data_IF_800926496764
#
_entry.id   IF_800926496764
#
_cell.length_a   1.000
_cell.length_b   1.000
_cell.length_c   1.000
_cell.angle_alpha   90.00
_cell.angle_beta   90.00
_cell.angle_gamma   90.00
#
_symmetry.space_group_name_H-M   'P 1'
#
loop_
_entity.id
_entity.type
_entity.pdbx_description
1 polymer ?
#
# COMPACT_ATOMS: atom_id res chain seq x y z
N UNK A 1 34.10 -2.27 42.60
CA UNK A 1 33.92 -0.81 42.97
C UNK A 1 32.42 -1.02 42.19
N UNK A 2 31.38 -0.65 43.01
CA UNK A 2 30.11 0.09 42.46
C UNK A 2 30.28 1.23 41.85
N UNK A 3 29.80 1.60 40.65
CA UNK A 3 29.14 3.07 39.99
C UNK A 3 28.30 3.60 40.68
N UNK A 4 28.63 4.74 41.07
CA UNK A 4 27.47 5.53 41.63
C UNK A 4 26.22 5.79 40.36
N UNK A 5 25.27 5.41 41.21
CA UNK A 5 24.05 5.69 40.33
C UNK A 5 23.77 6.98 40.48
N UNK A 6 24.34 7.46 39.24
CA UNK A 6 23.77 8.58 38.93
C UNK A 6 22.64 9.36 39.09
N UNK A 7 21.92 10.36 39.92
CA UNK A 7 20.34 10.77 39.59
C UNK A 7 19.98 11.17 38.84
N UNK A 8 19.02 10.30 38.11
CA UNK A 8 18.36 11.26 37.18
C UNK A 8 17.71 13.12 37.35
N UNK A 9 18.08 13.73 36.83
CA UNK A 9 17.60 14.91 36.47
C UNK A 9 16.29 15.23 36.99
N UNK A 10 15.53 16.52 37.44
CA UNK A 10 14.32 16.77 37.44
C UNK A 10 13.73 16.70 36.15
N UNK A 11 14.41 17.19 34.90
CA UNK A 11 14.17 17.42 33.57
C UNK A 11 14.42 16.29 32.34
N UNK A 12 14.90 14.88 32.64
CA UNK A 12 15.14 13.32 32.26
C UNK A 12 13.86 12.90 32.99
N UNK A 13 13.84 12.95 34.75
CA UNK A 13 12.38 12.37 34.74
C UNK A 13 11.23 12.87 34.57
N UNK A 14 11.22 14.11 34.52
CA UNK A 14 9.50 14.75 33.73
C UNK A 14 9.75 14.28 32.54
N UNK A 15 10.74 14.08 31.65
CA UNK A 15 10.50 13.61 30.05
C UNK A 15 10.40 12.36 29.71
N UNK A 16 10.77 10.96 30.54
CA UNK A 16 10.32 10.17 30.61
C UNK A 16 9.18 9.96 31.34
N UNK A 17 8.55 10.52 32.24
CA UNK A 17 7.07 10.70 32.56
C UNK A 17 6.37 10.76 31.67
N UNK A 18 6.32 12.09 31.31
CA UNK A 18 5.66 12.14 30.03
C UNK A 18 5.63 11.04 28.65
N UNK A 19 6.69 10.50 28.49
CA UNK A 19 6.90 10.13 27.21
C UNK A 19 6.29 8.49 27.94
N UNK A 20 6.00 8.15 29.26
CA UNK A 20 5.34 6.67 29.04
C UNK A 20 3.79 7.09 29.51
N UNK A 21 3.07 8.45 29.44
CA UNK A 21 1.90 8.90 29.51
C UNK A 21 1.37 8.58 28.36
N UNK A 22 2.34 8.78 27.45
CA UNK A 22 1.83 9.59 25.79
C UNK A 22 1.97 8.53 24.92
N UNK A 23 3.23 7.58 25.30
CA UNK A 23 3.54 6.22 24.50
C UNK A 23 2.18 5.09 24.23
N UNK A 24 1.30 5.21 24.85
CA UNK A 24 0.15 4.43 24.46
C UNK A 24 -0.57 4.77 24.09
N UNK A 25 -0.98 6.04 24.02
CA UNK A 25 -1.98 6.80 23.16
C UNK A 25 -1.30 6.60 21.54
N UNK A 26 0.04 7.29 21.47
CA UNK A 26 0.54 7.12 20.56
C UNK A 26 0.67 5.56 19.69
N UNK A 27 0.93 4.23 20.31
CA UNK A 27 0.79 2.88 20.11
C UNK A 27 -0.70 2.82 19.29
N UNK A 28 -1.76 2.64 20.28
CA UNK A 28 -3.07 3.12 19.78
C UNK A 28 -3.72 3.98 18.43
N UNK A 29 -3.14 5.27 18.32
CA UNK A 29 -3.20 5.95 17.14
C UNK A 29 -2.38 5.13 15.98
N UNK A 30 -1.02 4.85 15.85
CA UNK A 30 -1.02 3.75 15.10
C UNK A 30 -1.72 2.66 14.59
N UNK A 31 -1.85 2.14 15.75
CA UNK A 31 -2.76 1.02 15.26
C UNK A 31 -4.04 0.77 14.42
N UNK A 32 -4.42 1.90 14.43
CA UNK A 32 -5.84 2.61 14.18
C UNK A 32 -5.52 3.23 12.58
N UNK A 33 -4.25 3.92 12.24
CA UNK A 33 -3.92 3.91 10.89
C UNK A 33 -3.43 2.22 10.19
N UNK A 34 -2.60 1.84 10.95
CA UNK A 34 -2.49 0.55 10.28
C UNK A 34 -3.87 -0.23 9.67
N UNK A 35 -4.43 -0.20 10.45
CA UNK A 35 -6.10 -1.09 10.71
C UNK A 35 -6.71 -0.18 9.69
N UNK A 36 -7.14 1.03 9.03
CA UNK A 36 -7.63 1.73 8.23
C UNK A 36 -6.56 1.68 7.17
N UNK A 37 -5.17 1.22 6.59
CA UNK A 37 -4.32 1.13 5.68
C UNK A 37 -4.52 -0.64 5.04
N UNK A 38 -5.26 -1.58 6.12
CA UNK A 38 -5.08 -2.68 5.71
C UNK A 38 -6.41 -2.95 5.57
N UNK A 39 -7.36 -1.72 5.67
CA UNK A 39 -9.01 -1.77 5.10
C UNK A 39 -9.01 -1.74 3.44
N UNK A 40 -8.51 -0.14 3.66
CA UNK A 40 -8.59 0.64 2.15
C UNK A 40 -7.80 -0.14 1.62
N UNK A 41 -6.53 -1.25 1.45
CA UNK A 41 -5.68 -1.53 0.33
C UNK A 41 -6.83 -3.65 0.24
N UNK A 42 -7.08 -3.74 0.89
CA UNK A 42 -8.12 -5.13 0.92
C UNK A 42 -9.40 -4.57 0.12
N UNK A 43 -9.91 -3.56 0.01
CA UNK A 43 -10.87 -2.79 -0.57
C UNK A 43 -10.46 -2.26 -2.39
N UNK A 44 -9.30 -2.25 -2.51
CA UNK A 44 -8.90 -1.57 -3.66
C UNK A 44 -8.77 -2.91 -4.80
N UNK A 45 -7.59 -4.08 -3.83
CA UNK A 45 -7.64 -5.18 -4.23
C UNK A 45 -8.55 -6.09 -5.00
N UNK A 46 -9.79 -5.63 -3.60
CA UNK A 46 -11.25 -6.74 -4.38
C UNK A 46 -11.55 -5.68 -5.87
N UNK A 47 -11.65 -4.08 -5.62
CA UNK A 47 -12.65 -3.57 -6.70
C UNK A 47 -11.24 -4.00 -7.94
N UNK A 48 -9.75 -4.49 -7.71
CA UNK A 48 -8.95 -4.26 -9.25
C UNK A 48 -9.33 -5.83 -9.52
N UNK A 49 -9.57 -6.69 -8.78
CA UNK A 49 -9.91 -8.10 -9.25
C UNK A 49 -11.34 -8.56 -9.86
N UNK A 50 -12.28 -7.53 -9.49
CA UNK A 50 -13.70 -7.55 -9.73
C UNK A 50 -13.40 -7.27 -11.46
N UNK A 51 -12.98 -5.78 -11.31
CA UNK A 51 -12.77 -5.26 -12.46
C UNK A 51 -11.61 -6.12 -13.70
N UNK A 52 -10.78 -6.78 -13.43
CA UNK A 52 -9.94 -7.65 -13.95
C UNK A 52 -10.86 -8.98 -14.80
N UNK A 53 -11.96 -9.72 -13.76
CA UNK A 53 -12.97 -10.60 -14.25
C UNK A 53 -13.51 -10.11 -15.37
N UNK A 54 -14.42 -9.20 -14.90
CA UNK A 54 -15.14 -8.70 -16.08
C UNK A 54 -14.37 -7.94 -17.18
N UNK A 55 -13.10 -7.30 -17.30
CA UNK A 55 -12.50 -7.34 -18.69
C UNK A 55 -12.25 -8.56 -19.22
N UNK A 56 -11.92 -9.12 -18.62
CA UNK A 56 -11.37 -10.64 -19.73
C UNK A 56 -12.69 -11.39 -20.04
N UNK A 57 -13.74 -11.20 -18.98
CA UNK A 57 -15.15 -11.47 -19.82
C UNK A 57 -15.47 -10.17 -21.07
N UNK A 58 -15.50 -9.54 -21.39
CA UNK A 58 -15.68 -8.73 -22.39
C UNK A 58 -14.76 -9.06 -23.85
N UNK A 59 -13.24 -9.10 -23.36
CA UNK A 59 -12.07 -9.65 -24.09
C UNK A 59 -12.69 -10.66 -24.71
N UNK A 60 -12.95 -11.18 -23.99
CA UNK A 60 -13.22 -12.73 -24.58
C UNK A 60 -14.78 -13.00 -25.35
N UNK A 61 -15.76 -12.45 -25.26
CA UNK A 61 -16.74 -12.00 -25.93
C UNK A 61 -16.19 -11.28 -27.28
N UNK A 62 -15.67 -10.43 -27.27
CA UNK A 62 -14.95 -9.41 -28.54
C UNK A 62 -14.01 -10.34 -29.40
N UNK A 63 -13.61 -11.31 -28.59
CA UNK A 63 -12.84 -12.30 -29.79
C UNK A 63 -13.63 -13.50 -30.73
N UNK A 64 -14.57 -13.81 -29.85
CA UNK A 64 -15.59 -14.64 -30.06
C UNK A 64 -16.33 -14.32 -31.69
N UNK A 65 -16.95 -12.61 -31.33
CA UNK A 65 -17.56 -12.27 -31.80
C UNK A 65 -16.92 -11.76 -32.89
N UNK A 66 -15.56 -11.81 -33.28
CA UNK A 66 -14.83 -10.91 -34.28
C UNK A 66 -14.70 -12.22 -35.50
N UNK A 67 -14.13 -13.27 -34.36
CA UNK A 67 -13.97 -14.97 -35.35
C UNK A 67 -15.19 -15.19 -36.09
N UNK A 68 -16.50 -14.84 -35.21
CA UNK A 68 -17.65 -15.18 -35.85
C UNK A 68 -18.21 -14.17 -37.04
N UNK A 69 -17.81 -13.15 -37.21
CA UNK A 69 -17.66 -12.05 -38.18
C UNK A 69 -16.88 -12.38 -39.82
N UNK A 70 -15.56 -12.69 -38.82
CA UNK A 70 -14.73 -13.31 -40.41
C UNK A 70 -14.56 -14.55 -41.19
N UNK A 71 -15.69 -15.19 -39.74
CA UNK A 71 -16.23 -16.59 -40.59
C UNK A 71 -17.64 -16.62 -41.51
N UNK A 72 -18.08 -15.34 -40.85
CA UNK A 72 -19.55 -14.92 -41.99
C UNK A 72 -18.81 -14.29 -43.41
N UNK A 73 -17.93 -13.35 -43.16
CA UNK A 73 -17.30 -12.51 -43.73
C UNK A 73 -16.38 -13.49 -45.01
N UNK A 74 -16.44 -14.70 -44.99
CA UNK A 74 -15.85 -15.62 -46.09
C UNK A 74 -16.48 -16.76 -46.53
N UNK A 75 -17.99 -16.84 -46.16
CA UNK A 75 -18.78 -17.37 -46.11
C UNK A 75 -19.63 -16.84 -48.21
N UNK A 76 -19.33 -18.33 -48.38
CA UNK A 76 -19.95 -17.69 -50.60
C UNK A 76 -21.05 -17.35 -50.17
N UNK A 77 -21.75 -18.07 -49.12
CA UNK A 77 -23.64 -17.83 -49.76
C UNK A 77 -23.74 -16.90 -47.99
N UNK A 78 -24.18 -15.34 -47.93
CA UNK A 78 -24.57 -14.60 -47.17
C UNK A 78 -26.04 -14.49 -47.02
N UNK A 79 -27.20 -15.27 -46.10
CA UNK A 79 -28.41 -14.88 -46.05
C UNK A 79 -28.93 -13.55 -45.64
N UNK A 80 -29.46 -13.32 -45.70
CA UNK A 80 -30.06 -12.00 -44.51
C UNK A 80 -30.32 -12.20 -43.10
N UNK A 81 -31.04 -13.41 -42.86
CA UNK A 81 -31.27 -13.61 -41.37
C UNK A 81 -29.77 -14.16 -40.94
N UNK A 82 -28.87 -14.54 -41.59
CA UNK A 82 -27.44 -14.82 -40.97
C UNK A 82 -26.87 -12.93 -40.57
N UNK A 83 -27.09 -12.28 -41.54
CA UNK A 83 -26.79 -11.14 -41.26
C UNK A 83 -27.35 -9.91 -40.40
N UNK A 84 -28.75 -10.38 -40.46
CA UNK A 84 -29.59 -9.74 -38.73
C UNK A 84 -29.57 -10.50 -37.52
N UNK A 85 -28.99 -11.77 -37.88
CA UNK A 85 -28.62 -12.15 -36.57
C UNK A 85 -27.25 -11.82 -36.04
N UNK A 86 -26.16 -11.99 -36.79
CA UNK A 86 -24.62 -11.36 -36.79
C UNK A 86 -24.88 -9.53 -35.91
N UNK A 87 -25.99 -8.60 -36.86
CA UNK A 87 -26.00 -7.40 -36.30
C UNK A 87 -26.26 -7.55 -34.92
N UNK A 88 -27.47 -8.36 -34.38
CA UNK A 88 -27.99 -8.39 -33.22
C UNK A 88 -26.98 -8.81 -32.07
N UNK A 89 -25.81 -9.47 -32.59
CA UNK A 89 -25.05 -9.73 -31.83
C UNK A 89 -23.82 -8.72 -31.32
N UNK A 90 -23.77 -7.88 -32.35
CA UNK A 90 -22.96 -7.13 -32.62
C UNK A 90 -23.56 -5.80 -31.59
N UNK A 91 -24.53 -5.52 -31.97
CA UNK A 91 -25.42 -4.86 -31.18
C UNK A 91 -25.45 -5.28 -29.27
N UNK A 92 -25.67 -6.64 -29.27
CA UNK A 92 -25.18 -7.30 -27.81
C UNK A 92 -23.92 -6.69 -27.41
N UNK A 93 -23.28 -7.18 -28.20
CA UNK A 93 -22.27 -6.72 -27.58
C UNK A 93 -21.40 -5.19 -27.36
N UNK A 94 -22.07 -4.49 -28.04
CA UNK A 94 -21.75 -3.07 -28.32
C UNK A 94 -22.32 -2.38 -26.86
N UNK A 95 -23.19 -3.01 -26.38
CA UNK A 95 -24.45 -2.72 -25.11
C UNK A 95 -23.45 -3.20 -23.97
N UNK A 96 -22.85 -4.48 -24.25
CA UNK A 96 -22.04 -5.38 -22.92
C UNK A 96 -21.09 -4.31 -22.57
N UNK A 97 -20.48 -3.92 -23.64
CA UNK A 97 -18.87 -3.41 -23.72
C UNK A 97 -19.27 -1.68 -23.12
N UNK A 98 -20.73 -1.06 -23.34
CA UNK A 98 -20.95 -0.23 -22.79
C UNK A 98 -21.22 -0.02 -21.23
N UNK A 99 -21.64 -0.86 -21.06
CA UNK A 99 -22.30 -1.42 -19.49
C UNK A 99 -20.85 -1.74 -18.64
N UNK A 100 -19.74 -2.44 -19.13
CA UNK A 100 -18.38 -2.13 -18.72
C UNK A 100 -17.87 -1.26 -18.37
N UNK A 101 -17.76 -0.08 -19.66
CA UNK A 101 -16.96 1.01 -19.16
C UNK A 101 -17.91 1.65 -17.94
N UNK A 102 -19.48 1.86 -18.02
CA UNK A 102 -19.73 2.77 -16.64
C UNK A 102 -19.58 1.93 -15.56
N UNK A 103 -19.47 0.54 -15.42
CA UNK A 103 -19.13 -0.10 -14.57
C UNK A 103 -17.35 0.10 -13.87
N UNK A 104 -16.54 0.21 -14.92
CA UNK A 104 -15.45 0.58 -14.30
C UNK A 104 -15.51 2.25 -13.83
N UNK A 105 -15.83 2.93 -14.65
CA UNK A 105 -16.04 4.28 -13.99
C UNK A 105 -16.46 4.26 -12.32
N UNK A 106 -17.20 3.53 -12.25
CA UNK A 106 -17.81 3.04 -10.60
C UNK A 106 -16.86 3.09 -9.86
N UNK A 107 -15.88 1.59 -10.30
CA UNK A 107 -15.27 1.51 -9.63
C UNK A 107 -14.05 2.17 -9.13
N UNK A 108 -13.82 3.05 -10.36
CA UNK A 108 -12.90 4.28 -10.34
C UNK A 108 -12.86 5.10 -8.92
N UNK A 109 -14.52 5.26 -9.42
CA UNK A 109 -14.61 6.31 -7.92
C UNK A 109 -14.57 5.39 -6.94
N UNK A 110 -15.28 4.68 -6.81
CA UNK A 110 -14.55 3.75 -5.41
C UNK A 110 -13.48 3.89 -5.03
N UNK A 111 -12.37 3.49 -5.96
CA UNK A 111 -11.26 3.84 -5.77
C UNK A 111 -10.64 4.83 -5.23
N UNK A 112 -11.01 6.34 -5.77
CA UNK A 112 -10.51 7.23 -5.00
C UNK A 112 -10.89 7.60 -3.75
N UNK A 113 -12.66 7.29 -3.62
CA UNK A 113 -13.03 7.20 -2.05
C UNK A 113 -12.57 6.31 -1.07
N UNK A 114 -12.32 5.41 -1.75
CA UNK A 114 -10.91 4.20 -0.76
C UNK A 114 -9.67 5.02 -0.16
N UNK A 115 -9.35 5.70 -1.07
CA UNK A 115 -7.94 6.65 -0.68
C UNK A 115 -7.81 7.95 0.07
N UNK A 116 -9.24 7.84 0.60
CA UNK A 116 -9.57 9.36 1.48
C UNK A 116 -8.55 9.51 3.19
N UNK A 117 -8.86 8.29 3.61
CA UNK A 117 -7.58 7.84 4.30
C UNK A 117 -6.84 8.25 4.83
N UNK A 118 -5.95 8.20 3.39
CA UNK A 118 -4.68 8.80 3.47
C UNK A 118 -4.56 9.98 4.00
N UNK A 119 -5.30 11.53 3.97
CA UNK A 119 -5.40 12.71 4.69
C UNK A 119 -5.39 12.16 6.25
N UNK A 120 -6.50 11.48 6.57
CA UNK A 120 -6.58 11.23 8.08
C UNK A 120 -5.65 10.33 8.27
N UNK A 121 -4.47 9.51 8.21
CA UNK A 121 -3.38 9.01 8.23
C UNK A 121 -2.48 9.76 8.62
N UNK A 122 -2.38 10.39 7.71
CA UNK A 122 -0.99 11.51 7.48
C UNK A 122 -1.43 12.90 8.50
N UNK A 123 -2.00 13.17 9.32
CA UNK A 123 -2.25 13.68 10.26
C UNK A 123 -2.42 12.92 11.52
N UNK A 124 -2.66 11.95 11.69
CA UNK A 124 -2.43 10.87 12.93
C UNK A 124 -1.23 10.18 13.07
N UNK A 125 -0.71 10.38 11.98
CA UNK A 125 1.13 10.19 12.08
C UNK A 125 1.82 11.27 12.34
N UNK A 126 1.50 12.46 11.98
CA UNK A 126 2.22 14.19 12.29
C UNK A 126 1.91 14.12 13.82
N UNK A 127 0.69 13.51 14.36
CA UNK A 127 0.27 13.76 15.94
C UNK A 127 1.16 13.33 16.60
N UNK A 128 1.41 12.23 16.20
CA UNK A 128 2.20 11.00 17.06
C UNK A 128 4.24 11.02 16.48
N UNK A 129 4.02 11.52 16.25
CA UNK A 129 5.68 12.23 15.59
C UNK A 129 5.32 13.44 16.74
N UNK A 130 4.89 14.05 16.34
CA UNK A 130 4.87 15.83 17.15
C UNK A 130 4.76 15.47 18.55
N UNK A 131 4.07 13.74 19.04
CA UNK A 131 4.51 13.58 20.63
C UNK A 131 5.99 12.62 20.79
N UNK A 132 6.53 11.95 20.26
CA UNK A 132 7.29 11.35 20.17
C UNK A 132 8.98 12.23 20.00
N UNK A 133 8.73 13.42 19.00
CA UNK A 133 10.07 13.77 19.08
C UNK A 133 10.53 14.78 19.88
N UNK A 134 9.93 15.35 20.95
CA UNK A 134 10.25 16.41 22.32
C UNK A 134 10.97 15.51 23.12
N UNK A 135 10.89 13.91 23.02
CA UNK A 135 11.70 12.82 23.61
C UNK A 135 12.84 12.60 23.43
N UNK A 136 13.29 12.84 22.09
CA UNK A 136 14.31 12.11 21.25
C UNK A 136 15.48 12.31 22.18
N UNK A 137 15.74 13.46 22.25
CA UNK A 137 17.20 14.25 22.84
C UNK A 137 17.08 14.12 24.37
N UNK A 138 16.50 14.33 24.88
CA UNK A 138 16.04 14.03 26.77
C UNK A 138 16.57 12.23 26.36
N UNK A 139 15.94 11.26 25.75
CA UNK A 139 16.42 9.88 25.84
C UNK A 139 18.04 9.39 25.34
N UNK A 140 18.34 10.15 24.43
CA UNK A 140 19.81 9.96 23.96
C UNK A 140 20.75 10.54 24.85
N UNK A 141 20.03 12.27 25.24
CA UNK A 141 21.42 12.11 26.65
C UNK A 141 21.37 11.48 27.85
N UNK A 142 19.94 10.66 28.34
CA UNK A 142 20.45 9.65 29.40
C UNK A 142 20.39 8.64 28.88
N UNK A 143 20.57 7.98 27.72
CA UNK A 143 21.53 6.46 27.08
C UNK A 143 22.40 7.02 27.48
N UNK A 144 23.53 8.04 26.71
CA UNK A 144 24.59 8.78 26.61
C UNK A 144 25.65 8.83 27.91
N UNK A 145 24.75 9.18 29.22
CA UNK A 145 25.31 9.28 30.52
C UNK A 145 25.25 7.87 31.66
N UNK A 146 24.68 6.91 30.82
CA UNK A 146 24.21 5.85 31.60
C UNK A 146 25.06 4.23 30.42
N UNK A 147 25.46 4.51 29.67
CA UNK A 147 25.96 3.67 28.69
C UNK A 147 27.19 3.43 28.69
N UNK A 148 28.19 1.93 29.02
CA UNK A 148 29.24 1.89 29.89
C UNK A 148 30.05 1.72 28.32
N UNK A 149 31.35 2.31 28.16
CA UNK A 149 32.19 2.60 26.95
C UNK A 149 32.70 1.16 26.63
N UNK A 150 32.01 0.90 25.24
CA UNK A 150 32.33 -0.72 24.30
C UNK A 150 30.66 -1.28 24.40
N UNK A 151 30.68 -1.43 23.33
CA UNK A 151 29.76 -1.84 23.02
C UNK A 151 27.95 -1.96 22.50
N UNK A 152 28.04 -0.86 21.91
CA UNK A 152 26.65 -0.70 20.95
C UNK A 152 26.82 -1.36 19.55
N UNK A 153 26.62 -2.55 19.51
CA UNK A 153 26.32 -3.16 18.47
C UNK A 153 24.87 -2.26 18.15
N UNK A 154 24.87 -1.29 17.01
CA UNK A 154 23.22 -0.87 17.13
C UNK A 154 22.43 -2.01 16.09
N UNK A 155 21.79 -2.97 17.11
CA UNK A 155 20.70 -3.72 16.20
C UNK A 155 19.41 -2.94 15.95
N UNK A 156 19.59 -2.39 14.29
CA UNK A 156 19.48 -2.01 13.45
C UNK A 156 17.94 -2.35 13.22
N UNK A 157 16.82 -1.72 14.29
CA UNK A 157 14.93 -2.49 13.83
C UNK A 157 15.18 -3.16 12.69
N UNK A 158 15.28 -4.35 12.77
CA UNK A 158 14.81 -5.49 12.14
C UNK A 158 13.36 -4.89 11.15
N UNK A 159 13.19 -4.61 9.50
CA UNK A 159 11.84 -4.10 9.23
C UNK A 159 12.28 -3.57 7.73
N UNK A 160 11.21 -2.95 6.97
CA UNK A 160 11.19 -2.19 6.16
C UNK A 160 11.61 -0.76 6.27
N UNK A 161 13.22 -0.54 5.72
CA UNK A 161 13.88 0.46 5.68
C UNK A 161 13.05 1.66 4.79
N UNK A 162 13.44 3.02 5.29
CA UNK A 162 12.70 3.81 4.55
C UNK A 162 13.86 3.91 3.45
N UNK A 163 12.80 4.86 2.21
CA UNK A 163 13.84 4.61 0.72
C UNK A 163 14.75 5.33 1.04
N UNK A 164 15.27 6.41 1.64
CA UNK A 164 16.28 6.75 2.03
C UNK A 164 17.33 6.46 2.67
N UNK A 165 17.15 5.19 3.51
CA UNK A 165 18.17 4.16 3.44
C UNK A 165 17.92 2.16 3.18
N UNK A 166 17.13 2.72 2.53
CA UNK A 166 17.00 1.07 1.34
C UNK A 166 17.89 0.90 0.65
N UNK A 167 18.73 -0.42 0.48
CA UNK A 167 20.34 -0.51 -0.50
C UNK A 167 19.53 -0.32 -1.50
N UNK A 168 20.76 0.58 -2.05
CA UNK A 168 20.22 0.62 -3.48
C UNK A 168 20.45 -0.70 -4.69
N UNK A 169 20.05 -0.40 -5.79
CA UNK A 169 20.30 -2.16 -6.91
C UNK A 169 21.81 -2.60 -6.71
N UNK A 170 22.90 -0.93 -7.27
CA UNK A 170 24.12 -0.90 -6.95
C UNK A 170 24.87 -2.01 -5.74
N UNK A 171 24.17 -1.37 -4.47
CA UNK A 171 24.47 -2.28 -3.37
C UNK A 171 23.51 -3.73 -3.11
N UNK A 172 23.05 -4.23 -3.85
CA UNK A 172 22.51 -5.53 -3.84
C UNK A 172 23.44 -6.59 -4.94
N UNK A 173 23.61 -5.75 -6.22
CA UNK A 173 24.43 -6.42 -6.99
C UNK A 173 26.07 -6.84 -6.52
N UNK A 174 26.01 -5.91 -5.61
CA UNK A 174 27.50 -5.99 -4.82
C UNK A 174 27.89 -6.79 -3.87
N UNK A 175 26.93 -7.08 -3.31
CA UNK A 175 26.03 -8.39 -2.35
C UNK A 175 26.43 -9.64 -2.81
N UNK A 176 25.35 -9.68 -4.12
CA UNK A 176 25.26 -10.75 -5.02
C UNK A 176 26.21 -11.44 -5.77
N UNK A 177 27.48 -10.34 -5.89
CA UNK A 177 29.07 -10.50 -6.51
C UNK A 177 29.69 -11.27 -5.20
N UNK A 178 29.40 -10.87 -4.18
CA UNK A 178 30.71 -11.29 -3.16
C UNK A 178 29.94 -12.78 -2.86
N UNK A 179 28.78 -13.18 -2.48
CA UNK A 179 28.30 -14.30 -2.53
C UNK A 179 28.49 -15.38 -3.76
N UNK A 180 29.36 -14.87 -4.60
CA UNK A 180 29.22 -15.69 -6.13
C UNK A 180 28.35 -15.89 -6.89
N UNK A 181 27.42 -15.41 -7.20
CA UNK A 181 26.02 -14.98 -7.95
C UNK A 181 26.70 -14.00 -9.41
#
# INVERSE_FOLDING_TARGET
>A
MSKPDTPLTATEHQALHKLSQELPDACERLDYVKRMTDQAASKVLGIVEAAQDDAEAVRRQGQELSESLQRLAAAPDLSVERARAMMRLCAAYAAGAAGFADRVRGLQTEIMMAQDFQDLSGQVINKVLGMLRPAEEPLAQLLAAHEPPAAAAQEQLAGVQTPDKALQQDDVDALLAEMGF
#
